data_IF_152142960295
#
_entry.id   IF_152142960295
#
_cell.length_a   1.000
_cell.length_b   1.000
_cell.length_c   1.000
_cell.angle_alpha   90.00
_cell.angle_beta   90.00
_cell.angle_gamma   90.00
#
_symmetry.space_group_name_H-M   'P 1'
#
loop_
_entity.id
_entity.type
_entity.pdbx_description
1 polymer ?
#
# COMPACT_ATOMS: atom_id res chain seq x y z
N UNK A 1 20.52 3.35 28.04
CA UNK A 1 20.50 3.72 26.88
C UNK A 1 20.34 2.48 26.12
N UNK A 2 21.23 1.53 25.53
CA UNK A 2 21.25 0.43 24.72
C UNK A 2 19.81 -0.32 24.85
N UNK A 3 19.15 -0.59 25.79
CA UNK A 3 17.71 -1.39 25.74
C UNK A 3 16.71 -0.63 25.59
N UNK A 4 16.89 0.78 26.04
CA UNK A 4 15.71 1.54 25.24
C UNK A 4 15.84 1.96 23.71
N UNK A 5 17.23 2.07 23.25
CA UNK A 5 17.45 1.71 21.20
C UNK A 5 16.35 0.23 21.01
N UNK A 6 17.17 -0.83 21.75
CA UNK A 6 17.28 -2.21 21.34
C UNK A 6 15.52 -2.78 21.09
N UNK A 7 14.45 -1.62 22.05
CA UNK A 7 13.12 -1.46 22.03
C UNK A 7 12.43 -0.84 21.22
N UNK A 8 13.27 -0.23 20.87
CA UNK A 8 12.55 0.81 19.35
C UNK A 8 12.75 0.58 18.04
N UNK A 9 13.88 -0.37 18.01
CA UNK A 9 14.13 -1.38 16.65
C UNK A 9 13.35 -1.93 16.57
N UNK A 10 13.24 -2.87 17.43
CA UNK A 10 11.77 -3.92 17.47
C UNK A 10 10.70 -3.19 17.36
N UNK A 11 10.24 -2.75 18.08
CA UNK A 11 8.76 -2.23 17.93
C UNK A 11 8.68 -1.31 16.20
N UNK A 12 9.95 -0.63 15.52
CA UNK A 12 9.60 -0.37 14.17
C UNK A 12 9.79 -1.13 13.38
N UNK A 13 10.58 -2.44 13.52
CA UNK A 13 10.41 -3.73 12.84
C UNK A 13 9.32 -4.42 12.79
N UNK A 14 8.91 -4.16 13.83
CA UNK A 14 7.47 -5.20 14.16
C UNK A 14 6.43 -4.56 12.96
N UNK A 15 6.50 -3.12 13.20
CA UNK A 15 5.53 -2.35 12.58
C UNK A 15 5.29 -2.63 11.11
N UNK A 16 7.05 -2.63 11.04
CA UNK A 16 7.03 -2.75 9.10
C UNK A 16 6.86 -4.01 8.54
N UNK A 17 7.03 -5.04 9.52
CA UNK A 17 6.56 -6.78 9.32
C UNK A 17 4.93 -6.52 9.09
N UNK A 18 4.39 -6.20 9.77
CA UNK A 18 2.77 -5.96 9.97
C UNK A 18 2.32 -4.84 9.18
N UNK A 19 2.38 -3.89 8.53
CA UNK A 19 1.54 -2.36 8.09
C UNK A 19 2.32 -3.37 6.50
N UNK A 20 3.61 -3.18 6.49
CA UNK A 20 4.55 -3.25 5.34
C UNK A 20 3.85 -4.00 3.58
N UNK A 21 3.30 -4.99 4.15
CA UNK A 21 2.64 -6.15 3.15
C UNK A 21 1.67 -5.04 2.65
N UNK A 22 0.82 -4.53 3.68
CA UNK A 22 -0.41 -3.97 3.46
C UNK A 22 -0.35 -2.46 2.55
N UNK A 23 1.05 -1.76 2.85
CA UNK A 23 0.92 -0.83 2.32
C UNK A 23 1.41 -0.97 0.78
N UNK A 24 2.80 -1.98 0.48
CA UNK A 24 3.13 -2.00 -0.45
C UNK A 24 1.81 -2.91 -1.64
N UNK A 25 0.92 -3.44 -0.88
CA UNK A 25 -0.14 -4.02 -1.92
C UNK A 25 -1.06 -2.86 -2.63
N UNK A 26 -1.44 -1.65 -1.42
CA UNK A 26 -2.14 -0.21 -1.82
C UNK A 26 -1.44 0.18 -2.76
N UNK A 27 -0.01 0.24 -2.88
CA UNK A 27 0.24 0.74 -3.99
C UNK A 27 0.85 0.35 -5.21
N UNK A 28 0.98 -0.99 -5.17
CA UNK A 28 0.76 -1.84 -6.02
C UNK A 28 -0.19 -1.75 -7.51
N UNK A 29 -2.18 -1.78 -6.13
CA UNK A 29 -2.78 -1.30 -6.70
C UNK A 29 -3.22 0.49 -7.42
N UNK A 30 -2.55 0.55 -6.80
CA UNK A 30 -2.45 2.46 -7.32
C UNK A 30 -1.77 2.15 -9.01
N UNK A 31 -0.82 1.39 -8.88
CA UNK A 31 0.29 1.45 -9.97
C UNK A 31 0.01 0.82 -10.86
N UNK A 32 -1.26 -0.41 -10.84
CA UNK A 32 -1.81 -0.70 -11.73
C UNK A 32 -2.90 0.07 -12.32
N UNK A 33 -3.72 1.23 -11.30
CA UNK A 33 -4.69 1.81 -12.17
C UNK A 33 -4.41 2.81 -13.01
N UNK A 34 -3.24 3.31 -12.54
CA UNK A 34 -3.05 4.48 -12.72
C UNK A 34 -2.45 4.02 -14.41
N UNK A 35 -1.88 2.92 -14.50
CA UNK A 35 -1.10 2.09 -15.73
C UNK A 35 -2.41 2.04 -16.66
N UNK A 36 -3.61 1.31 -16.53
CA UNK A 36 -4.69 0.72 -17.01
C UNK A 36 -5.70 2.37 -17.03
N UNK A 37 -5.67 3.29 -16.61
CA UNK A 37 -6.45 4.84 -16.79
C UNK A 37 -5.32 5.43 -18.35
N UNK A 38 -3.97 5.51 -17.82
CA UNK A 38 -3.33 6.27 -19.45
C UNK A 38 -4.02 5.66 -20.32
N UNK A 39 -3.81 3.74 -20.70
CA UNK A 39 -4.17 3.32 -21.59
C UNK A 39 -5.71 3.67 -22.02
N UNK A 40 -6.77 3.87 -21.13
CA UNK A 40 -7.77 3.72 -21.60
C UNK A 40 -8.54 5.33 -21.51
N UNK A 41 -7.55 6.11 -21.72
CA UNK A 41 -7.52 7.95 -21.25
C UNK A 41 -8.97 8.39 -20.68
N UNK A 42 -9.22 7.71 -19.47
CA UNK A 42 -10.21 8.09 -18.54
C UNK A 42 -9.94 7.48 -17.20
N UNK A 43 -10.71 8.17 -15.97
CA UNK A 43 -10.41 7.24 -14.74
C UNK A 43 -11.47 6.18 -14.66
N UNK A 44 -10.55 4.89 -14.43
CA UNK A 44 -11.21 3.90 -14.03
C UNK A 44 -11.35 3.80 -12.64
N UNK A 45 -10.98 4.50 -11.34
CA UNK A 45 -10.67 4.29 -10.10
C UNK A 45 -11.95 3.59 -9.78
N UNK A 46 -13.21 3.94 -9.98
CA UNK A 46 -14.88 3.01 -9.49
C UNK A 46 -14.67 1.71 -10.45
N UNK A 47 -13.86 1.60 -10.88
CA UNK A 47 -14.00 0.27 -11.99
C UNK A 47 -13.46 -0.99 -11.66
N UNK A 48 -12.35 -0.28 -11.40
CA UNK A 48 -10.82 -1.86 -11.39
C UNK A 48 -10.65 -1.57 -10.39
N UNK A 49 -10.68 -0.76 -9.47
CA UNK A 49 -9.68 -0.49 -7.96
C UNK A 49 -10.64 -1.70 -6.71
N UNK A 50 -10.14 -2.26 -6.32
CA UNK A 50 -10.78 -3.57 -5.80
C UNK A 50 -11.23 -2.84 -4.34
N UNK A 51 -10.76 -1.44 -4.28
CA UNK A 51 -11.50 -1.13 -2.49
C UNK A 51 -12.68 -0.01 -2.57
N UNK A 52 -12.35 0.48 -4.22
CA UNK A 52 -13.72 1.57 -4.68
C UNK A 52 -14.68 0.88 -5.47
N UNK A 53 -14.29 -0.06 -6.29
CA UNK A 53 -15.15 -0.53 -7.69
C UNK A 53 -15.94 -1.63 -7.58
N UNK A 54 -17.30 -1.78 -8.28
CA UNK A 54 -17.63 -3.03 -7.92
C UNK A 54 -19.26 -3.20 -7.35
N UNK A 55 -19.59 -1.98 -7.39
CA UNK A 55 -21.22 -1.22 -7.52
C UNK A 55 -21.59 -1.66 -9.17
#
# INVERSE_FOLDING_TARGET
MEMIIMRFLFVIGFIIVVAGPMVWSYIAVGKRISAEEKKAGRDLTNEINPFTGGR
#
